data_IF_943248270967
#
_entry.id   IF_943248270967
#
_cell.length_a   1.000
_cell.length_b   1.000
_cell.length_c   1.000
_cell.angle_alpha   90.00
_cell.angle_beta   90.00
_cell.angle_gamma   90.00
#
_symmetry.space_group_name_H-M   'P 1'
#
loop_
_entity.id
_entity.type
_entity.pdbx_description
1 polymer ?
#
# COMPACT_ATOMS: atom_id res chain seq x y z
N UNK A 1 -9.74 23.44 -2.51
CA UNK A 1 -9.08 22.64 -2.44
C UNK A 1 -9.75 21.36 -1.94
N UNK A 2 -9.70 19.69 -2.21
CA UNK A 2 -10.07 18.89 -1.86
C UNK A 2 -8.30 18.56 -1.12
N UNK A 3 -8.42 17.79 0.08
CA UNK A 3 -7.78 17.34 1.12
C UNK A 3 -7.08 16.14 -0.50
N UNK A 4 -5.34 16.36 -0.17
CA UNK A 4 -4.96 15.04 -1.18
C UNK A 4 -4.23 13.95 0.03
N UNK A 5 -4.98 12.70 -0.17
CA UNK A 5 -4.88 11.36 0.42
C UNK A 5 -3.40 10.45 -0.45
N UNK A 6 -2.48 10.23 0.55
CA UNK A 6 -1.99 9.08 -0.13
C UNK A 6 -2.28 7.85 0.88
N UNK A 7 -2.98 7.04 -0.29
CA UNK A 7 -3.47 6.02 -0.36
C UNK A 7 -2.87 4.77 0.22
N UNK A 8 -1.90 4.22 1.36
CA UNK A 8 -0.94 3.12 1.66
C UNK A 8 -1.84 1.72 1.51
N UNK A 9 -1.27 0.76 0.82
CA UNK A 9 -1.73 -0.71 0.97
C UNK A 9 -0.69 -1.55 1.14
N UNK A 10 -1.00 -2.88 1.88
CA UNK A 10 -0.21 -3.82 1.83
C UNK A 10 -0.03 -4.27 0.16
N UNK A 11 1.13 -4.97 -0.28
CA UNK A 11 1.06 -5.25 -1.70
C UNK A 11 1.27 -7.00 -1.75
N UNK A 12 2.93 -7.01 -1.38
CA UNK A 12 2.84 -8.84 -1.65
C UNK A 12 2.76 -9.17 -0.67
N UNK A 13 2.40 -10.54 -0.72
CA UNK A 13 2.28 -11.39 0.22
C UNK A 13 3.40 -12.23 0.64
N UNK A 14 3.31 -11.99 2.25
CA UNK A 14 4.32 -12.83 3.04
C UNK A 14 3.76 -14.04 3.99
N UNK A 15 4.23 -15.24 3.92
CA UNK A 15 4.46 -16.40 4.63
C UNK A 15 4.52 -15.87 6.19
N UNK A 16 3.52 -16.18 6.76
CA UNK A 16 3.51 -16.06 8.11
C UNK A 16 4.42 -17.39 8.64
N UNK A 17 4.86 -18.16 8.16
CA UNK A 17 5.79 -19.52 8.78
C UNK A 17 7.19 -18.88 7.89
N UNK A 18 7.75 -19.06 9.27
CA UNK A 18 9.43 -19.13 9.31
C UNK A 18 10.10 -20.60 8.41
N UNK A 19 9.42 -21.03 7.34
CA UNK A 19 10.09 -22.43 6.58
C UNK A 19 11.79 -22.39 6.71
N UNK A 20 11.97 -22.62 7.28
CA UNK A 20 13.83 -23.04 7.17
C UNK A 20 14.06 -23.88 6.45
N UNK A 21 14.36 -24.21 4.81
CA UNK A 21 14.74 -24.99 4.63
C UNK A 21 14.68 -25.60 3.09
N UNK A 22 14.97 -26.47 2.59
CA UNK A 22 15.17 -26.81 0.89
C UNK A 22 13.71 -27.41 0.40
N UNK A 23 12.79 -27.83 1.43
CA UNK A 23 11.27 -27.98 0.75
C UNK A 23 10.52 -26.93 0.90
N UNK A 24 10.89 -25.68 0.95
CA UNK A 24 10.51 -24.44 0.93
C UNK A 24 9.23 -24.47 -0.08
N UNK A 25 7.69 -24.08 0.15
CA UNK A 25 6.81 -24.25 -1.19
C UNK A 25 7.24 -22.96 -1.79
N UNK A 26 6.94 -23.23 -3.31
CA UNK A 26 6.60 -21.95 -4.16
C UNK A 26 5.35 -21.26 -3.60
N UNK A 27 5.75 -20.26 -3.77
CA UNK A 27 4.90 -18.64 -2.51
C UNK A 27 4.84 -18.08 -4.13
N UNK A 28 5.82 -18.09 -5.28
CA UNK A 28 5.28 -17.03 -6.62
C UNK A 28 3.96 -16.64 -6.93
N UNK A 29 3.24 -18.01 -7.15
CA UNK A 29 1.66 -17.83 -7.53
C UNK A 29 0.79 -17.16 -6.72
N UNK A 30 0.64 -17.42 -5.34
CA UNK A 30 0.30 -16.74 -4.19
C UNK A 30 0.83 -15.35 -4.06
N UNK A 31 2.35 -15.26 -4.70
CA UNK A 31 2.11 -13.26 -4.61
C UNK A 31 1.44 -12.42 -5.71
N UNK A 32 1.96 -13.29 -6.75
CA UNK A 32 0.61 -12.80 -7.93
C UNK A 32 -0.67 -12.42 -7.82
N UNK A 33 -1.59 -13.61 -7.36
CA UNK A 33 -2.47 -13.63 -6.82
C UNK A 33 -2.75 -12.32 -5.70
N UNK A 34 -2.22 -12.18 -4.53
CA UNK A 34 -2.65 -11.61 -3.59
C UNK A 34 -1.69 -9.93 -4.11
N UNK A 35 -1.21 -9.91 -5.44
CA UNK A 35 -0.75 -8.53 -5.46
C UNK A 35 -1.83 -7.98 -6.34
N UNK A 36 -2.86 -8.57 -7.06
CA UNK A 36 -3.70 -8.58 -7.96
C UNK A 36 -4.77 -7.98 -7.62
N UNK A 37 -5.32 -8.75 -6.27
CA UNK A 37 -6.27 -8.43 -5.50
C UNK A 37 -6.43 -7.69 -4.88
N UNK A 38 -5.27 -7.14 -4.09
CA UNK A 38 -4.93 -6.11 -3.48
C UNK A 38 -4.75 -4.85 -4.28
N UNK A 39 -4.44 -4.83 -5.73
CA UNK A 39 -4.49 -3.49 -6.68
C UNK A 39 -6.03 -3.54 -6.59
N UNK A 40 -7.04 -4.96 -7.00
CA UNK A 40 -8.09 -4.57 -7.06
C UNK A 40 -9.01 -3.65 -5.64
N UNK A 41 -8.89 -4.40 -4.99
CA UNK A 41 -9.25 -3.48 -3.39
C UNK A 41 -9.02 -2.15 -3.28
N UNK A 42 -7.53 -1.99 -3.90
CA UNK A 42 -7.63 -0.12 -3.63
C UNK A 42 -7.89 0.81 -4.20
N UNK A 43 -7.68 0.39 -5.32
CA UNK A 43 -8.43 0.92 -6.14
C UNK A 43 -9.56 1.05 -6.20
N UNK A 44 -10.44 0.31 -5.94
CA UNK A 44 -12.42 0.02 -5.42
C UNK A 44 -11.88 1.54 -4.06
N UNK A 45 -11.26 1.38 -3.14
CA UNK A 45 -11.26 2.33 -1.80
C UNK A 45 -10.87 3.50 -2.69
N UNK A 46 -9.54 3.63 -3.07
CA UNK A 46 -9.30 4.73 -4.32
C UNK A 46 -10.97 5.83 -4.95
N UNK A 47 -11.64 5.01 -5.60
CA UNK A 47 -12.56 5.25 -6.33
C UNK A 47 -13.72 5.40 -5.48
N UNK A 48 -13.93 5.21 -4.36
CA UNK A 48 -14.93 5.79 -2.97
C UNK A 48 -14.13 6.71 -2.39
N UNK A 49 -12.94 6.92 -2.15
CA UNK A 49 -12.34 8.55 -1.86
C UNK A 49 -13.02 9.38 -2.34
N UNK A 50 -12.59 9.21 -3.95
CA UNK A 50 -12.80 10.20 -4.62
C UNK A 50 -14.02 10.81 -4.35
N UNK A 51 -15.13 9.91 -4.41
CA UNK A 51 -16.51 9.85 -4.43
C UNK A 51 -17.17 10.37 -3.32
N UNK A 52 -16.47 10.70 -1.95
CA UNK A 52 -16.21 10.91 -0.51
C UNK A 52 -15.95 12.39 -0.54
N UNK A 53 -15.16 13.09 -1.62
CA UNK A 53 -14.69 14.41 -1.77
C UNK A 53 -13.48 14.47 -1.31
N UNK A 54 -12.39 13.96 -1.57
CA UNK A 54 -11.03 13.28 -1.27
C UNK A 54 -10.28 13.12 -2.61
N UNK A 55 -8.96 14.17 -3.00
CA UNK A 55 -8.26 14.09 -3.96
C UNK A 55 -7.01 12.74 -3.39
N UNK A 56 -6.42 11.48 -4.32
CA UNK A 56 -5.91 10.35 -3.78
C UNK A 56 -5.35 10.06 -4.85
N UNK A 57 -4.30 9.80 -4.04
CA UNK A 57 -3.02 9.43 -4.87
C UNK A 57 -2.91 7.57 -4.50
N UNK A 58 -3.09 6.78 -5.23
CA UNK A 58 -3.05 5.63 -5.13
C UNK A 58 -1.76 5.07 -5.74
N UNK A 59 -0.89 4.74 -5.10
CA UNK A 59 0.75 4.21 -5.08
C UNK A 59 0.79 2.96 -6.24
N UNK A 60 -0.59 1.92 -5.73
CA UNK A 60 -0.51 0.62 -6.09
C UNK A 60 -1.22 0.72 -7.24
N UNK A 61 -2.26 1.48 -6.86
CA UNK A 61 -3.18 1.79 -8.40
C UNK A 61 -2.65 2.16 -9.50
N UNK A 62 -1.21 2.54 -9.61
CA UNK A 62 -0.38 3.20 -10.75
C UNK A 62 0.58 2.55 -10.92
N UNK A 63 1.27 2.01 -9.79
CA UNK A 63 2.75 1.06 -9.98
C UNK A 63 1.97 -0.11 -10.23
N UNK A 64 1.34 -1.06 -10.17
CA UNK A 64 0.44 -2.49 -10.49
C UNK A 64 0.80 -2.47 -11.70
N UNK A 65 -0.02 -1.69 -12.83
CA UNK A 65 -0.08 -2.20 -14.58
C UNK A 65 1.33 -1.67 -14.89
N UNK A 66 2.23 -0.87 -14.45
CA UNK A 66 3.38 0.07 -14.76
C UNK A 66 4.43 -1.38 -14.72
N UNK A 67 4.46 -1.84 -13.35
CA UNK A 67 5.26 -3.17 -12.90
C UNK A 67 5.89 -3.72 -13.50
N UNK A 68 4.80 -4.58 -14.67
CA UNK A 68 4.91 -5.66 -15.29
C UNK A 68 5.97 -5.09 -16.66
N UNK A 69 6.39 -3.72 -17.12
CA UNK A 69 7.24 -3.26 -18.30
C UNK A 69 8.51 -2.83 -17.37
N UNK A 70 8.83 -2.97 -16.05
CA UNK A 70 10.12 -2.33 -15.17
C UNK A 70 10.63 -3.44 -15.32
N UNK A 71 12.13 -3.11 -14.66
CA UNK A 71 13.19 -4.04 -14.79
C UNK A 71 13.23 -4.62 -13.24
N UNK A 72 12.90 -3.93 -12.15
CA UNK A 72 13.15 -4.11 -10.65
C UNK A 72 11.71 -3.97 -9.91
N UNK A 73 10.64 -4.13 -10.70
CA UNK A 73 9.52 -3.22 -10.18
C UNK A 73 9.19 -4.18 -8.84
N UNK A 74 9.83 -5.43 -9.24
CA UNK A 74 9.01 -6.51 -7.74
C UNK A 74 9.57 -6.04 -6.27
N UNK A 75 10.15 -4.85 -6.16
CA UNK A 75 11.20 -4.58 -5.00
C UNK A 75 10.58 -3.03 -4.21
N UNK A 76 10.19 -3.23 -3.07
CA UNK A 76 9.76 -2.00 -3.24
C UNK A 76 11.05 -1.02 -3.07
N UNK A 77 12.41 -1.30 -3.13
CA UNK A 77 13.25 -0.02 -2.79
C UNK A 77 12.94 1.09 -4.44
N UNK A 78 12.82 0.13 -5.54
CA UNK A 78 12.24 0.59 -6.98
C UNK A 78 11.46 1.84 -6.54
N UNK A 79 10.59 1.67 -5.76
CA UNK A 79 9.57 2.35 -5.72
C UNK A 79 9.71 3.61 -3.74
N UNK A 80 10.46 3.18 -3.38
CA UNK A 80 10.66 3.95 -2.20
C UNK A 80 10.85 5.63 -2.11
N UNK A 81 11.81 5.45 -2.86
CA UNK A 81 11.76 7.51 -3.07
C UNK A 81 10.82 7.98 -3.52
N UNK A 82 10.20 7.66 -4.82
CA UNK A 82 9.16 8.06 -5.46
C UNK A 82 8.21 8.11 -4.48
N UNK A 83 7.68 6.99 -3.57
CA UNK A 83 6.61 7.08 -2.61
C UNK A 83 6.39 7.85 -1.93
N UNK A 84 7.59 8.27 -0.95
CA UNK A 84 8.31 9.37 0.08
C UNK A 84 8.06 10.76 -0.36
N UNK A 85 8.33 10.61 -2.01
CA UNK A 85 8.16 11.95 -2.50
C UNK A 85 6.68 12.73 -2.80
N UNK A 86 5.75 11.41 -3.06
CA UNK A 86 4.21 11.53 -3.29
C UNK A 86 3.65 12.02 -2.04
N UNK A 87 3.83 11.09 -0.55
CA UNK A 87 3.71 11.50 0.43
C UNK A 87 4.34 12.69 0.99
N UNK A 88 4.93 13.28 0.71
CA UNK A 88 5.16 14.85 0.88
C UNK A 88 4.70 15.88 0.23
N UNK A 89 3.81 15.35 -0.66
CA UNK A 89 2.71 16.04 -1.47
C UNK A 89 1.64 16.56 -0.74
N UNK A 90 1.22 15.20 -0.15
CA UNK A 90 -0.26 15.30 0.51
C UNK A 90 -0.39 15.56 1.72
N UNK A 91 -1.59 15.81 1.93
CA UNK A 91 -1.83 16.33 3.35
C UNK A 91 -2.06 15.36 4.16
N UNK A 92 -2.59 13.82 4.18
CA UNK A 92 -2.50 12.95 4.99
C UNK A 92 -1.71 11.74 4.36
N UNK A 93 -2.36 10.64 5.19
CA UNK A 93 -1.77 9.10 4.86
C UNK A 93 -2.95 8.63 5.29
N UNK A 94 -3.78 7.74 4.74
CA UNK A 94 -4.95 7.12 4.47
C UNK A 94 -4.04 5.37 4.48
N UNK A 95 -3.86 4.42 5.58
CA UNK A 95 -3.78 3.07 5.64
C UNK A 95 -4.86 2.44 5.27
N UNK A 96 -5.09 1.63 4.42
CA UNK A 96 -5.86 0.47 3.90
C UNK A 96 -5.25 -0.54 5.16
N UNK A 97 -6.09 -0.96 5.89
CA UNK A 97 -6.18 -1.95 6.98
C UNK A 97 -6.78 -3.57 6.52
N UNK A 98 -6.49 -3.66 5.49
CA UNK A 98 -6.66 -5.18 5.07
C UNK A 98 -5.95 -6.05 5.81
N UNK A 99 -6.20 -7.53 5.26
CA UNK A 99 -5.11 -8.82 5.98
C UNK A 99 -3.87 -8.20 5.74
N UNK A 100 -3.01 -8.17 6.62
CA UNK A 100 -1.52 -8.59 6.29
C UNK A 100 -1.04 -6.67 6.27
N UNK A 101 -1.58 -5.98 6.47
CA UNK A 101 -1.19 -4.42 6.25
C UNK A 101 0.02 -4.21 7.55
N UNK A 102 0.11 -4.94 8.86
CA UNK A 102 0.82 -4.52 9.79
C UNK A 102 2.21 -5.68 9.86
N UNK A 103 2.07 -6.96 8.82
CA UNK A 103 3.27 -7.42 8.42
C UNK A 103 4.14 -6.81 7.19
N UNK A 104 3.76 -5.46 6.35
CA UNK A 104 3.68 -5.34 5.07
C UNK A 104 4.98 -4.43 5.50
N UNK A 105 6.01 -4.43 5.17
CA UNK A 105 7.42 -3.19 5.28
C UNK A 105 7.44 -2.23 4.67
N UNK A 106 6.49 -2.40 3.48
CA UNK A 106 6.08 -0.92 2.81
C UNK A 106 5.33 0.05 3.32
N UNK A 107 4.27 -0.75 3.85
CA UNK A 107 3.33 -0.13 4.84
C UNK A 107 3.85 0.53 6.09
N UNK A 108 4.89 -0.19 6.98
CA UNK A 108 5.47 -0.03 8.10
C UNK A 108 6.57 1.31 7.62
N UNK A 109 7.27 1.34 6.25
CA UNK A 109 7.84 2.22 6.36
C UNK A 109 7.32 3.54 5.67
N UNK A 110 6.52 3.60 5.25
CA UNK A 110 5.45 4.48 4.39
C UNK A 110 5.00 5.52 5.71
N UNK A 111 4.37 4.34 6.82
CA UNK A 111 3.87 5.02 8.06
C UNK A 111 4.98 6.19 8.91
N UNK A 112 6.17 4.94 8.97
CA UNK A 112 7.34 6.03 9.76
C UNK A 112 7.66 7.46 8.92
N UNK A 113 7.54 7.26 7.61
CA UNK A 113 8.23 8.32 6.77
C UNK A 113 7.53 9.42 7.18
N UNK A 114 5.89 9.34 6.88
CA UNK A 114 5.36 10.08 6.87
C UNK A 114 5.04 10.80 8.45
N UNK A 115 5.02 10.02 9.55
CA UNK A 115 4.91 10.38 10.94
C UNK A 115 6.55 11.22 11.38
N UNK A 116 7.49 10.68 10.66
CA UNK A 116 8.94 11.66 10.84
C UNK A 116 8.55 12.98 10.33
N UNK A 117 7.85 13.08 9.37
CA UNK A 117 7.84 14.55 8.34
C UNK A 117 6.32 15.21 9.15
N UNK A 118 5.78 14.63 10.44
CA UNK A 118 4.46 15.89 10.37
C UNK A 118 3.38 15.08 9.78
N UNK A 119 2.85 14.37 9.03
CA UNK A 119 1.82 14.34 8.50
C UNK A 119 0.85 13.12 8.95
N UNK A 120 0.02 13.52 9.15
CA UNK A 120 -1.25 12.57 9.74
C UNK A 120 -1.35 11.41 9.60
N UNK A 121 -1.18 10.54 10.38
CA UNK A 121 -1.21 8.92 9.51
C UNK A 121 -2.82 8.32 10.40
N UNK A 122 -3.79 8.17 9.07
CA UNK A 122 -5.00 7.46 9.68
C UNK A 122 -5.41 6.14 9.00
N UNK A 123 -5.99 5.03 9.47
CA UNK A 123 -6.27 4.02 9.28
C UNK A 123 -7.59 3.65 9.13
N UNK A 124 -7.83 2.88 8.28
CA UNK A 124 -9.42 2.95 7.48
C UNK A 124 -9.51 1.62 7.38
N UNK A 125 -10.18 1.32 7.20
CA UNK A 125 -11.33 -0.25 6.54
C UNK A 125 -11.93 -0.16 5.04
N UNK A 126 -11.95 -1.49 4.40
CA UNK A 126 -12.85 -1.03 2.92
C UNK A 126 -13.93 -0.36 3.02
N UNK A 127 -14.50 0.06 4.06
CA UNK A 127 -15.74 0.53 4.64
C UNK A 127 -15.62 1.91 4.42
N UNK A 128 -14.28 2.43 4.69
CA UNK A 128 -14.01 3.91 4.84
C UNK A 128 -13.86 4.31 6.34
N UNK A 129 -14.28 3.17 6.94
CA UNK A 129 -14.34 3.46 8.62
C UNK A 129 -12.95 3.68 9.35
N UNK A 130 -12.62 5.09 10.01
CA UNK A 130 -12.15 5.06 10.69
C UNK A 130 -11.60 4.13 11.73
N UNK A 131 -10.18 3.46 11.74
CA UNK A 131 -9.93 2.59 13.30
C UNK A 131 -9.04 3.18 14.14
N UNK A 132 -10.01 3.22 15.29
CA UNK A 132 -8.70 3.59 16.61
C UNK A 132 -7.87 2.59 17.03
N UNK A 133 -7.13 2.85 17.25
CA UNK A 133 -6.19 1.92 18.59
C UNK A 133 -4.81 2.42 18.22
#
# INVERSE_FOLDING_TARGET
MKPLVYLGTPYSWKSKSKEIGINKPDTSEKDRQTKEERFETVSEVAARLFNSGFDVFSPISMSHPIAKYMTNAGQFDAWEEFDYRMILMCHMVFVLCIEGWEDSDGVSKEINFAKGQGIPVIRINEDLQILEG
#
